data_IF_977579607592
#
_entry.id   IF_977579607592
#
_cell.length_a   1.000
_cell.length_b   1.000
_cell.length_c   1.000
_cell.angle_alpha   90.00
_cell.angle_beta   90.00
_cell.angle_gamma   90.00
#
_symmetry.space_group_name_H-M   'P 1'
#
loop_
_entity.id
_entity.type
_entity.pdbx_description
1 polymer ?
#
# COMPACT_ATOMS: atom_id res chain seq x y z
N UNK A 1 26.88 -42.22 -55.22
CA UNK A 1 28.13 -42.01 -56.57
C UNK A 1 28.05 -40.37 -56.11
N UNK A 2 29.08 -39.87 -54.98
CA UNK A 2 30.39 -39.99 -55.47
C UNK A 2 30.82 -38.94 -56.62
N UNK A 3 31.21 -37.62 -56.73
CA UNK A 3 32.43 -37.47 -56.96
C UNK A 3 32.82 -35.77 -56.02
N UNK A 4 33.51 -35.16 -54.96
CA UNK A 4 34.80 -35.34 -54.56
C UNK A 4 35.00 -34.07 -54.20
N UNK A 5 35.41 -33.23 -52.82
CA UNK A 5 36.65 -33.81 -52.33
C UNK A 5 37.74 -33.72 -52.97
N UNK A 6 38.80 -32.63 -52.12
CA UNK A 6 39.80 -32.91 -52.01
C UNK A 6 40.73 -31.51 -52.15
N UNK A 7 41.87 -30.77 -51.81
CA UNK A 7 42.93 -30.66 -50.69
C UNK A 7 43.37 -29.58 -50.60
N UNK A 8 43.75 -29.19 -49.46
CA UNK A 8 45.17 -29.65 -48.98
C UNK A 8 44.98 -29.27 -46.99
N UNK A 9 45.01 -30.15 -46.08
CA UNK A 9 45.91 -29.76 -44.69
C UNK A 9 47.29 -30.51 -45.19
N UNK A 10 48.04 -29.64 -44.66
CA UNK A 10 49.22 -29.67 -44.07
C UNK A 10 49.90 -28.81 -43.04
N UNK A 11 49.58 -28.96 -41.98
CA UNK A 11 50.52 -29.98 -40.87
C UNK A 11 51.67 -29.09 -40.62
N UNK A 12 51.19 -28.91 -38.89
CA UNK A 12 51.70 -28.97 -37.88
C UNK A 12 52.77 -27.30 -37.44
N UNK A 13 52.87 -27.27 -36.42
CA UNK A 13 53.25 -26.43 -35.13
C UNK A 13 53.14 -25.68 -34.12
N UNK A 14 52.81 -26.54 -33.12
CA UNK A 14 52.54 -26.41 -31.80
C UNK A 14 52.81 -24.81 -31.29
N UNK A 15 51.88 -24.18 -30.38
CA UNK A 15 52.06 -23.97 -29.22
C UNK A 15 50.51 -23.56 -28.72
N UNK A 16 50.51 -23.81 -27.34
CA UNK A 16 49.37 -23.39 -26.08
C UNK A 16 48.93 -22.63 -26.16
N UNK A 17 47.64 -22.40 -26.69
CA UNK A 17 46.94 -20.66 -25.89
C UNK A 17 45.94 -20.56 -24.36
N UNK A 18 46.77 -20.14 -23.86
CA UNK A 18 46.48 -19.42 -22.49
C UNK A 18 45.14 -19.24 -21.79
N UNK A 19 44.47 -20.41 -21.44
CA UNK A 19 43.76 -19.86 -20.41
C UNK A 19 43.83 -18.77 -19.02
N UNK A 20 43.66 -17.64 -19.05
CA UNK A 20 43.94 -16.74 -17.65
C UNK A 20 42.83 -15.84 -17.97
N UNK A 21 41.32 -15.65 -17.53
CA UNK A 21 41.41 -15.71 -16.34
C UNK A 21 40.05 -15.27 -15.66
N UNK A 22 38.78 -15.69 -15.10
CA UNK A 22 37.38 -15.50 -14.99
C UNK A 22 37.53 -15.21 -13.36
N UNK A 23 38.42 -14.60 -13.00
CA UNK A 23 38.78 -13.73 -11.77
C UNK A 23 37.23 -12.63 -10.98
N UNK A 24 35.78 -13.31 -10.64
CA UNK A 24 34.86 -12.89 -9.37
C UNK A 24 34.08 -13.70 -9.68
N UNK A 25 34.30 -14.88 -8.99
CA UNK A 25 33.20 -15.49 -7.97
C UNK A 25 33.40 -15.28 -6.92
N UNK A 26 31.85 -14.92 -6.12
CA UNK A 26 32.21 -14.49 -4.74
C UNK A 26 32.20 -15.96 -4.06
N UNK A 27 32.77 -15.79 -3.21
CA UNK A 27 33.56 -17.19 -2.49
C UNK A 27 32.26 -16.76 -0.87
N UNK A 28 31.55 -16.93 -0.73
CA UNK A 28 31.14 -17.38 0.95
C UNK A 28 31.81 -17.57 1.53
N UNK A 29 32.59 -16.62 2.32
CA UNK A 29 33.16 -16.91 3.38
C UNK A 29 32.15 -16.47 4.46
N UNK A 30 31.85 -18.12 5.19
CA UNK A 30 31.34 -18.14 6.49
C UNK A 30 31.99 -17.43 7.70
N UNK A 31 31.62 -16.35 8.31
CA UNK A 31 32.66 -16.18 9.01
C UNK A 31 32.59 -17.02 10.95
N UNK A 32 33.41 -17.87 10.43
CA UNK A 32 34.06 -18.49 11.69
C UNK A 32 33.56 -18.09 13.40
N UNK A 33 32.77 -18.16 14.04
CA UNK A 33 32.69 -18.09 15.29
C UNK A 33 33.69 -19.11 16.28
N UNK A 34 34.72 -18.34 16.51
CA UNK A 34 35.18 -18.56 17.46
C UNK A 34 34.83 -19.02 19.01
N UNK A 35 34.54 -20.49 18.66
CA UNK A 35 34.38 -21.26 20.29
C UNK A 35 35.22 -21.98 20.87
N UNK A 36 35.55 -20.52 21.78
CA UNK A 36 36.39 -21.31 23.17
C UNK A 36 35.69 -20.17 24.42
N UNK A 37 35.62 -20.73 25.63
CA UNK A 37 35.20 -20.09 26.88
C UNK A 37 34.09 -20.28 27.28
N UNK A 38 33.17 -21.83 27.15
CA UNK A 38 33.14 -22.76 28.18
C UNK A 38 33.53 -23.33 29.36
N UNK A 39 34.02 -22.76 30.63
CA UNK A 39 34.16 -23.47 31.84
C UNK A 39 34.75 -22.67 33.07
N UNK A 40 33.94 -21.64 33.61
CA UNK A 40 33.93 -21.50 35.34
C UNK A 40 32.78 -21.56 35.56
N UNK A 41 32.57 -23.32 36.73
CA UNK A 41 31.50 -23.55 37.33
C UNK A 41 31.29 -22.16 38.58
N UNK A 42 30.73 -21.74 38.77
CA UNK A 42 30.40 -21.20 40.26
C UNK A 42 29.71 -22.26 40.95
N UNK A 43 29.74 -22.39 41.88
CA UNK A 43 29.71 -23.57 42.64
C UNK A 43 28.01 -22.98 43.49
N UNK A 44 26.77 -23.59 43.03
CA UNK A 44 25.76 -23.31 44.16
C UNK A 44 25.77 -23.70 45.47
N UNK A 45 26.72 -22.61 46.27
CA UNK A 45 27.02 -22.65 47.80
C UNK A 45 27.03 -21.45 48.83
N UNK A 46 25.75 -20.96 48.24
CA UNK A 46 25.21 -19.45 49.50
C UNK A 46 24.24 -19.47 49.48
N UNK A 47 23.22 -20.09 49.94
CA UNK A 47 22.42 -19.93 50.77
C UNK A 47 22.25 -19.14 52.26
N UNK A 48 22.57 -18.12 52.47
CA UNK A 48 21.78 -17.45 53.54
C UNK A 48 21.32 -16.11 53.71
N UNK A 49 19.65 -17.05 54.37
CA UNK A 49 18.98 -15.89 54.37
C UNK A 49 19.00 -14.98 55.42
N UNK A 50 18.90 -13.80 55.14
CA UNK A 50 19.00 -12.47 56.23
C UNK A 50 18.44 -11.54 55.88
N UNK A 51 17.29 -11.65 56.54
CA UNK A 51 16.58 -10.27 56.87
C UNK A 51 16.01 -8.76 55.62
N UNK A 52 14.67 -9.05 56.35
CA UNK A 52 13.67 -8.18 55.13
C UNK A 52 13.60 -6.90 55.84
N UNK A 53 14.51 -5.61 55.60
CA UNK A 53 14.93 -4.51 56.15
C UNK A 53 13.91 -3.28 55.40
N UNK A 54 12.54 -3.14 55.85
CA UNK A 54 11.44 -2.30 55.88
C UNK A 54 11.77 -0.91 54.90
N UNK A 55 12.98 -0.37 55.64
CA UNK A 55 13.36 1.16 55.49
C UNK A 55 14.16 1.79 53.67
N UNK A 56 14.13 0.83 53.13
CA UNK A 56 15.19 0.98 52.00
C UNK A 56 13.94 1.21 50.51
N UNK A 57 13.10 0.80 50.50
CA UNK A 57 12.20 1.29 49.45
C UNK A 57 11.73 2.56 48.74
N UNK A 58 11.90 3.76 49.40
CA UNK A 58 12.04 5.04 49.76
C UNK A 58 12.52 5.70 48.67
N UNK A 59 13.39 5.41 47.37
CA UNK A 59 14.39 5.98 46.52
C UNK A 59 14.23 5.40 45.26
N UNK A 60 13.04 5.67 44.53
CA UNK A 60 12.92 6.08 42.80
C UNK A 60 11.49 6.12 42.42
N UNK A 61 11.26 7.20 42.88
CA UNK A 61 9.45 7.05 42.68
C UNK A 61 9.56 8.88 41.65
N UNK A 62 10.35 8.54 40.42
CA UNK A 62 9.95 8.72 39.20
C UNK A 62 9.34 9.13 38.62
N UNK A 63 7.60 10.16 38.99
CA UNK A 63 6.49 10.28 38.15
C UNK A 63 6.08 10.56 36.56
N UNK A 64 7.09 10.33 35.82
CA UNK A 64 7.76 10.64 34.55
C UNK A 64 7.36 9.52 33.41
N UNK A 65 7.76 8.37 33.35
CA UNK A 65 8.12 7.14 32.41
C UNK A 65 6.50 6.34 32.37
N UNK A 66 5.47 6.70 33.28
CA UNK A 66 4.01 6.20 32.21
C UNK A 66 4.03 6.84 31.12
N UNK A 67 4.30 6.95 30.02
CA UNK A 67 3.66 7.09 28.62
C UNK A 67 2.02 6.36 28.82
N UNK A 68 1.24 6.82 29.12
CA UNK A 68 -0.05 6.49 29.11
C UNK A 68 -0.35 6.01 27.86
N UNK A 69 -0.38 4.48 28.08
CA UNK A 69 -0.92 3.52 27.43
C UNK A 69 -2.74 3.57 27.69
N UNK A 70 -3.05 4.81 27.35
CA UNK A 70 -4.59 4.87 27.24
C UNK A 70 -4.87 4.16 26.01
N UNK A 71 -5.13 2.78 26.50
CA UNK A 71 -5.92 1.60 25.99
C UNK A 71 -7.39 1.90 26.00
N UNK A 72 -7.75 3.02 25.10
CA UNK A 72 -9.33 2.86 24.94
C UNK A 72 -10.02 1.71 24.87
N UNK A 73 -10.60 1.60 26.08
CA UNK A 73 -11.51 0.41 25.80
C UNK A 73 -12.67 0.93 24.39
N UNK A 74 -12.61 0.22 23.47
CA UNK A 74 -13.73 0.96 22.63
C UNK A 74 -14.62 0.02 22.94
N UNK A 75 -15.80 0.56 24.07
CA UNK A 75 -16.66 0.40 24.00
C UNK A 75 -17.55 1.36 23.55
N UNK A 76 -18.05 1.47 22.78
CA UNK A 76 -18.48 2.34 21.86
C UNK A 76 -20.11 1.64 22.25
N UNK A 77 -21.00 2.53 22.94
CA UNK A 77 -22.17 2.38 23.07
C UNK A 77 -22.94 1.94 21.85
N UNK A 78 -22.77 2.02 21.05
CA UNK A 78 -23.44 1.61 19.49
C UNK A 78 -22.86 0.98 18.89
N UNK A 79 -23.69 -0.32 18.59
CA UNK A 79 -22.52 -0.90 17.17
C UNK A 79 -23.14 -0.45 16.17
N UNK A 80 -21.68 -0.77 15.25
CA UNK A 80 -21.95 -0.07 14.00
C UNK A 80 -23.05 -0.72 13.28
N UNK A 81 -23.61 -2.08 13.32
CA UNK A 81 -24.68 -2.70 12.45
C UNK A 81 -26.10 -2.51 12.99
N UNK A 82 -26.42 -1.64 14.08
CA UNK A 82 -27.21 -0.81 14.84
C UNK A 82 -27.46 0.33 14.01
N UNK A 83 -26.23 1.08 13.70
CA UNK A 83 -26.04 2.38 12.73
C UNK A 83 -26.50 1.90 11.67
N UNK A 84 -26.44 1.17 11.30
CA UNK A 84 -26.71 0.67 9.67
C UNK A 84 -28.15 0.70 9.83
N UNK A 85 -28.71 -0.55 10.38
CA UNK A 85 -30.17 -0.94 10.69
C UNK A 85 -31.24 -0.01 10.35
N UNK A 86 -30.60 1.27 11.17
CA UNK A 86 -31.29 2.76 11.31
C UNK A 86 -31.12 3.43 9.88
N UNK A 87 -29.95 3.54 9.20
CA UNK A 87 -29.65 4.34 8.40
C UNK A 87 -29.66 3.72 6.73
N UNK A 88 -30.35 2.42 6.54
CA UNK A 88 -30.26 1.36 5.38
C UNK A 88 -31.44 2.25 4.45
N UNK A 89 -32.83 2.18 5.59
CA UNK A 89 -33.58 2.88 4.78
C UNK A 89 -33.98 4.40 4.65
N UNK A 90 -33.01 5.26 5.11
CA UNK A 90 -33.09 6.56 5.63
C UNK A 90 -32.11 7.09 5.90
N UNK A 91 -31.47 7.89 4.58
CA UNK A 91 -30.36 8.90 4.72
C UNK A 91 -29.98 10.00 3.91
N UNK A 92 -29.33 11.24 4.52
CA UNK A 92 -29.92 12.45 3.60
C UNK A 92 -28.99 11.76 1.98
N UNK A 93 -28.08 11.11 1.99
CA UNK A 93 -26.90 10.88 1.20
C UNK A 93 -27.43 9.81 0.18
N UNK A 94 -28.99 9.01 0.81
CA UNK A 94 -29.59 8.10 -0.36
C UNK A 94 -30.10 8.65 -1.45
N UNK A 95 -29.75 8.06 -2.62
CA UNK A 95 -30.40 8.09 -3.60
C UNK A 95 -31.14 7.14 -4.27
N UNK A 96 -32.71 6.67 -4.02
CA UNK A 96 -33.43 5.99 -4.60
C UNK A 96 -33.71 6.38 -6.08
N UNK A 97 -33.37 5.54 -6.90
CA UNK A 97 -33.65 5.59 -8.14
C UNK A 97 -34.85 4.23 -8.60
N UNK A 98 -35.35 4.94 -9.08
CA UNK A 98 -36.90 3.41 -9.86
C UNK A 98 -36.52 2.90 -11.18
N UNK A 99 -35.56 3.67 -11.59
CA UNK A 99 -35.03 3.56 -13.04
C UNK A 99 -33.60 2.12 -13.01
N UNK A 100 -33.93 1.20 -14.10
CA UNK A 100 -32.84 0.34 -13.76
C UNK A 100 -32.87 -0.95 -12.57
N UNK A 101 -34.12 -1.39 -12.13
CA UNK A 101 -34.43 -2.02 -11.50
C UNK A 101 -34.42 -1.26 -10.12
N UNK A 102 -34.26 -0.58 -9.67
CA UNK A 102 -34.83 0.15 -8.22
C UNK A 102 -33.51 0.08 -7.53
N UNK A 103 -32.39 0.87 -8.25
CA UNK A 103 -30.93 0.69 -7.75
C UNK A 103 -30.98 1.61 -6.61
N UNK A 104 -30.44 2.00 -5.28
CA UNK A 104 -30.24 2.76 -4.12
C UNK A 104 -28.69 3.00 -4.67
N UNK A 105 -28.23 4.33 -5.01
CA UNK A 105 -27.26 4.74 -4.89
C UNK A 105 -26.79 5.56 -3.24
N UNK A 106 -25.89 6.14 -3.07
CA UNK A 106 -25.05 7.24 -1.90
C UNK A 106 -24.66 8.34 -2.55
N UNK A 107 -24.87 9.22 -2.50
CA UNK A 107 -23.35 10.56 -2.47
C UNK A 107 -22.81 10.88 -1.51
N UNK A 108 -22.43 9.86 -0.82
CA UNK A 108 -21.63 10.17 0.31
C UNK A 108 -20.41 10.64 -0.21
N UNK A 109 -19.51 11.58 0.16
CA UNK A 109 -18.00 11.40 -0.06
C UNK A 109 -17.00 10.35 0.46
N UNK A 110 -17.30 10.06 0.95
CA UNK A 110 -15.90 8.69 1.25
C UNK A 110 -16.47 7.72 0.58
N UNK A 111 -17.32 7.15 0.24
CA UNK A 111 -17.92 5.82 -0.81
C UNK A 111 -17.38 5.74 -2.09
N UNK A 112 -16.32 4.84 -2.04
CA UNK A 112 -15.68 4.53 -3.60
C UNK A 112 -16.58 3.57 -4.55
N UNK A 113 -17.31 3.19 -4.47
CA UNK A 113 -19.01 2.96 -5.52
C UNK A 113 -20.01 3.53 -5.90
N UNK A 114 -20.15 4.99 -4.67
CA UNK A 114 -21.42 5.39 -4.59
C UNK A 114 -22.56 4.08 -4.36
N UNK A 115 -22.18 2.89 -4.43
CA UNK A 115 -23.55 2.22 -3.74
C UNK A 115 -23.75 1.93 -2.57
N UNK A 116 -25.50 2.02 -2.78
CA UNK A 116 -25.50 1.81 -0.99
C UNK A 116 -25.85 0.89 -0.41
N UNK A 117 -24.66 0.28 0.34
CA UNK A 117 -24.45 -1.17 1.13
C UNK A 117 -23.64 -0.47 2.02
N UNK A 118 -23.98 -1.66 3.38
CA UNK A 118 -22.85 -1.67 4.31
C UNK A 118 -21.41 -1.73 4.24
N UNK A 119 -21.20 -2.49 3.83
CA UNK A 119 -19.61 -2.40 3.12
C UNK A 119 -18.84 -1.08 2.90
N UNK A 120 -19.79 -0.12 2.49
CA UNK A 120 -19.27 1.10 1.65
C UNK A 120 -19.64 2.65 2.44
N UNK A 121 -20.89 2.44 3.25
CA UNK A 121 -21.15 3.22 3.94
C UNK A 121 -20.21 4.03 4.82
N UNK A 122 -19.79 5.46 5.48
CA UNK A 122 -19.19 5.97 5.75
C UNK A 122 -19.48 6.45 7.01
N UNK A 123 -20.59 6.56 7.83
CA UNK A 123 -21.97 6.77 8.80
C UNK A 123 -21.43 5.84 9.66
N UNK A 124 -21.75 3.97 9.04
CA UNK A 124 -22.31 3.22 9.72
C UNK A 124 -20.48 2.80 10.26
N UNK A 125 -19.51 2.90 9.79
CA UNK A 125 -18.20 2.13 9.46
C UNK A 125 -17.17 3.20 10.13
N UNK A 126 -16.42 2.50 11.27
CA UNK A 126 -15.72 3.71 11.95
C UNK A 126 -14.14 3.77 10.90
N UNK A 127 -13.99 3.18 10.18
CA UNK A 127 -13.10 3.28 8.77
C UNK A 127 -13.56 3.43 7.61
N UNK A 128 -13.30 4.60 6.79
CA UNK A 128 -13.66 5.00 5.29
C UNK A 128 -12.59 5.55 4.98
N UNK A 129 -12.60 5.44 3.26
CA UNK A 129 -11.43 5.88 2.52
C UNK A 129 -12.52 6.50 0.96
N UNK A 130 -12.26 7.75 1.19
CA UNK A 130 -12.88 8.53 -0.32
C UNK A 130 -11.55 9.10 -0.86
N UNK A 131 -11.81 8.75 -2.13
CA UNK A 131 -10.86 9.60 -3.17
C UNK A 131 -11.52 10.47 -4.36
N UNK A 132 -11.69 11.71 -4.19
CA UNK A 132 -12.42 12.56 -4.98
C UNK A 132 -11.76 13.97 -5.78
N UNK A 133 -12.05 14.51 -6.39
CA UNK A 133 -11.72 15.47 -7.21
C UNK A 133 -12.05 16.96 -6.99
N UNK A 134 -11.12 17.63 -5.96
CA UNK A 134 -11.06 19.16 -5.94
C UNK A 134 -10.55 19.98 -6.07
N UNK A 135 -11.03 20.85 -6.99
CA UNK A 135 -10.25 21.99 -7.36
C UNK A 135 -8.76 21.44 -8.60
N UNK A 136 -9.18 20.67 -9.27
CA UNK A 136 -8.29 19.89 -10.53
C UNK A 136 -7.39 19.10 -9.79
N UNK A 137 -7.71 18.88 -8.17
CA UNK A 137 -6.55 17.81 -7.31
C UNK A 137 -7.14 17.19 -7.14
N UNK A 138 -6.15 15.76 -6.88
CA UNK A 138 -7.38 14.20 -5.84
C UNK A 138 -7.04 14.57 -4.81
N UNK A 139 -7.93 14.68 -3.86
CA UNK A 139 -8.43 14.67 -2.72
C UNK A 139 -8.48 13.22 -2.19
N UNK A 140 -7.40 12.81 -1.16
CA UNK A 140 -7.91 11.22 -0.66
C UNK A 140 -8.24 11.68 0.95
N UNK A 141 -9.06 11.18 1.37
CA UNK A 141 -9.54 11.62 2.65
C UNK A 141 -9.85 10.03 3.54
N UNK A 142 -9.38 10.31 4.82
CA UNK A 142 -9.68 8.82 5.45
C UNK A 142 -10.30 9.09 6.60
N UNK A 143 -11.34 8.43 7.30
CA UNK A 143 -11.19 8.56 8.75
C UNK A 143 -11.17 8.06 9.88
N UNK A 144 -10.22 8.55 10.73
CA UNK A 144 -9.60 8.33 11.87
C UNK A 144 -10.69 7.92 13.06
N UNK A 145 -10.40 6.33 13.54
CA UNK A 145 -10.98 5.70 14.27
C UNK A 145 -10.91 6.18 15.75
N UNK A 146 -9.77 6.88 16.25
CA UNK A 146 -9.02 7.76 17.25
C UNK A 146 -10.41 9.01 17.53
N UNK A 147 -10.73 9.23 16.55
CA UNK A 147 -11.40 10.57 17.17
C UNK A 147 -12.80 10.72 16.61
N UNK A 148 -13.66 9.57 16.86
CA UNK A 148 -14.85 9.54 16.58
C UNK A 148 -15.96 10.70 17.51
N UNK A 149 -15.49 11.11 18.76
CA UNK A 149 -16.40 11.97 19.18
C UNK A 149 -16.13 13.37 19.00
N UNK A 150 -14.91 13.44 18.01
CA UNK A 150 -14.22 15.04 17.29
C UNK A 150 -14.88 15.04 15.78
N UNK A 151 -15.84 15.39 15.31
CA UNK A 151 -16.38 15.07 14.14
C UNK A 151 -15.22 16.16 12.86
N UNK A 152 -14.58 17.11 13.70
CA UNK A 152 -13.98 17.53 13.39
C UNK A 152 -12.31 17.26 12.55
N UNK A 153 -12.02 16.45 14.09
CA UNK A 153 -10.72 16.31 13.72
C UNK A 153 -10.70 14.60 13.46
N UNK A 154 -12.31 14.37 12.97
CA UNK A 154 -12.24 12.67 12.65
C UNK A 154 -11.91 12.49 11.43
N UNK A 155 -11.40 13.58 10.42
CA UNK A 155 -11.00 13.10 9.13
C UNK A 155 -9.73 13.14 8.81
N UNK A 156 -8.64 12.82 8.29
CA UNK A 156 -7.28 13.42 7.40
C UNK A 156 -7.31 12.98 6.22
N UNK A 157 -7.10 14.47 5.52
CA UNK A 157 -6.90 14.68 4.02
C UNK A 157 -5.61 14.69 3.12
N UNK A 158 -5.27 14.11 2.30
CA UNK A 158 -4.32 14.36 1.64
C UNK A 158 -4.86 14.42 0.29
N UNK A 159 -3.82 15.89 -0.32
CA UNK A 159 -4.07 15.97 -1.53
C UNK A 159 -2.80 16.05 -2.44
N UNK A 160 -3.30 15.63 -3.83
CA UNK A 160 -2.22 14.97 -4.90
C UNK A 160 -3.04 16.07 -6.24
N UNK A 161 -1.78 16.41 -6.89
CA UNK A 161 -1.80 17.51 -7.73
C UNK A 161 -1.72 16.98 -8.99
N UNK A 162 -2.80 17.24 -9.82
CA UNK A 162 -3.24 16.78 -11.36
C UNK A 162 -1.72 16.13 -12.40
N UNK A 163 -0.72 16.96 -12.08
CA UNK A 163 0.37 16.49 -12.30
C UNK A 163 0.84 15.07 -12.01
N UNK A 164 0.62 14.96 -10.88
CA UNK A 164 1.23 13.73 -10.03
C UNK A 164 0.59 12.37 -11.25
N UNK A 165 2.39 11.74 -10.95
CA UNK A 165 1.75 10.62 -12.52
C UNK A 165 1.27 9.45 -11.10
N UNK A 166 0.46 8.55 -12.29
CA UNK A 166 -0.86 7.74 -12.24
C UNK A 166 -0.05 6.47 -11.20
N UNK A 167 0.65 5.85 -11.37
CA UNK A 167 1.03 5.12 -10.54
C UNK A 167 2.13 5.93 -9.22
N UNK A 168 2.80 6.51 -8.93
CA UNK A 168 2.93 7.50 -7.48
C UNK A 168 1.58 7.55 -6.65
N UNK A 169 0.29 8.32 -7.75
CA UNK A 169 -0.76 8.72 -7.11
C UNK A 169 -1.06 7.13 -6.43
N UNK A 170 -1.66 6.45 -7.53
CA UNK A 170 -2.43 4.53 -6.78
C UNK A 170 -1.24 4.19 -5.53
N UNK A 171 -0.19 4.13 -6.00
CA UNK A 171 1.24 3.86 -4.81
C UNK A 171 0.83 4.81 -3.40
N UNK A 172 0.76 5.86 -3.65
CA UNK A 172 0.64 6.38 -2.24
C UNK A 172 -0.84 6.88 -1.43
N UNK A 173 -1.99 7.00 -2.34
CA UNK A 173 -3.34 7.33 -2.29
C UNK A 173 -3.83 5.96 -1.84
N UNK A 174 -3.76 4.58 -2.30
CA UNK A 174 -4.25 3.52 -2.32
C UNK A 174 -3.31 2.46 -1.72
N UNK A 175 -2.07 2.33 -1.99
CA UNK A 175 -1.42 1.42 -1.80
C UNK A 175 -0.77 1.55 0.00
N UNK A 176 -0.88 2.53 0.31
CA UNK A 176 -0.27 3.28 1.41
C UNK A 176 -1.28 2.82 2.24
N UNK A 177 -2.45 3.32 1.97
CA UNK A 177 -3.48 3.36 3.00
C UNK A 177 -4.37 1.97 3.28
N UNK A 178 -4.77 1.22 1.67
CA UNK A 178 -5.15 0.20 1.96
C UNK A 178 -4.75 -1.03 2.52
N UNK A 179 -3.15 -1.02 1.98
CA UNK A 179 -2.09 -2.23 1.81
C UNK A 179 -1.55 -2.33 3.56
N UNK A 180 -0.98 -1.27 4.08
CA UNK A 180 -0.38 -0.73 5.27
C UNK A 180 -1.69 -0.74 6.30
N UNK A 181 -3.06 -1.76 6.29
CA UNK A 181 -3.28 -2.58 7.41
C UNK A 181 -4.36 -1.60 7.70
N UNK A 182 -5.25 -0.49 6.86
CA UNK A 182 -6.59 0.41 7.50
C UNK A 182 -7.70 -0.84 6.84
N UNK A 183 -7.55 -1.04 5.34
CA UNK A 183 -9.05 -1.46 4.86
C UNK A 183 -8.65 -1.94 3.36
N UNK A 184 -8.07 -3.22 3.68
CA UNK A 184 -7.44 -3.73 2.39
C UNK A 184 -8.69 -4.43 1.31
N UNK A 185 -9.67 -4.49 1.98
CA UNK A 185 -10.96 -5.25 1.41
C UNK A 185 -11.53 -4.18 0.50
N UNK A 186 -10.85 -2.59 0.58
CA UNK A 186 -11.90 -1.57 -0.33
C UNK A 186 -10.66 -1.42 -1.44
N UNK A 187 -9.21 -2.14 -1.47
CA UNK A 187 -7.92 -1.98 -2.37
C UNK A 187 -8.01 -1.95 -3.81
N UNK A 188 -9.77 -2.32 -4.23
CA UNK A 188 -9.27 -2.79 -5.85
C UNK A 188 -9.98 -1.86 -6.17
N UNK A 189 -11.37 -1.29 -5.76
CA UNK A 189 -12.39 -0.23 -5.82
C UNK A 189 -11.64 1.14 -5.55
N UNK A 190 -10.62 1.19 -4.86
CA UNK A 190 -10.13 2.17 -4.27
C UNK A 190 -9.01 2.57 -5.33
N UNK A 191 -8.54 2.00 -6.18
CA UNK A 191 -7.54 2.03 -7.48
C UNK A 191 -8.47 2.05 -8.63
N UNK A 192 -9.79 1.60 -8.86
CA UNK A 192 -10.62 1.91 -9.83
C UNK A 192 -10.78 3.82 -9.84
N UNK A 193 -11.69 3.95 -8.76
CA UNK A 193 -12.06 5.21 -8.65
C UNK A 193 -10.86 6.06 -8.54
N UNK A 194 -9.54 5.88 -8.20
CA UNK A 194 -8.07 6.51 -8.39
C UNK A 194 -8.14 7.14 -9.48
N UNK A 195 -8.38 5.80 -10.19
CA UNK A 195 -7.69 5.73 -12.40
C UNK A 195 -9.23 6.61 -12.51
N UNK A 196 -10.29 6.44 -12.28
CA UNK A 196 -11.53 7.03 -13.02
C UNK A 196 -11.35 8.50 -12.63
N UNK A 197 -11.57 9.13 -11.37
CA UNK A 197 -11.03 10.07 -10.94
C UNK A 197 -9.63 10.93 -11.62
N UNK A 198 -8.47 10.36 -11.77
CA UNK A 198 -7.29 11.01 -12.58
C UNK A 198 -8.03 11.23 -14.27
N UNK A 199 -8.45 10.18 -14.50
CA UNK A 199 -9.17 10.32 -15.72
C UNK A 199 -9.62 11.85 -16.11
N UNK A 200 -10.90 11.91 -15.31
CA UNK A 200 -11.84 12.74 -15.45
C UNK A 200 -10.77 14.15 -14.71
N UNK A 201 -10.06 14.56 -14.32
CA UNK A 201 -9.29 16.02 -13.89
C UNK A 201 -8.44 15.92 -14.90
N UNK A 202 -8.24 15.26 -15.52
CA UNK A 202 -6.87 15.55 -17.21
C UNK A 202 -7.81 16.72 -18.18
N UNK A 203 -7.35 17.56 -18.19
CA UNK A 203 -7.91 18.76 -19.11
C UNK A 203 -7.72 17.96 -20.09
N UNK A 204 -9.51 17.96 -21.45
CA UNK A 204 -9.80 17.75 -22.46
C UNK A 204 -9.43 18.72 -23.16
N UNK A 205 -7.97 18.58 -24.14
CA UNK A 205 -7.45 19.44 -25.30
C UNK A 205 -8.49 20.21 -26.10
N UNK A 206 -8.82 21.21 -26.43
CA UNK A 206 -9.88 21.78 -27.17
C UNK A 206 -9.20 21.03 -28.71
N UNK A 207 -8.41 21.15 -28.87
CA UNK A 207 -7.74 20.44 -30.38
C UNK A 207 -7.51 19.57 -30.30
N UNK A 208 -7.98 18.53 -30.57
CA UNK A 208 -7.80 16.90 -30.43
C UNK A 208 -6.43 16.90 -31.79
N UNK A 209 -5.10 16.92 -32.47
CA UNK A 209 -4.33 16.86 -32.81
C UNK A 209 -4.46 15.52 -33.63
N UNK A 210 -4.62 15.38 -34.92
CA UNK A 210 -5.12 14.36 -35.83
C UNK A 210 -3.55 13.50 -35.68
N UNK A 211 -3.96 11.92 -34.93
CA UNK A 211 -2.95 11.53 -35.00
C UNK A 211 -2.19 11.33 -36.29
N UNK A 212 -1.24 11.43 -35.91
CA UNK A 212 0.32 11.49 -37.77
C UNK A 212 -0.14 9.49 -37.99
N UNK A 213 0.06 9.27 -38.67
CA UNK A 213 -0.20 7.77 -38.84
C UNK A 213 1.13 7.23 -38.69
N UNK A 214 2.24 6.18 -38.25
CA UNK A 214 3.58 6.05 -38.16
C UNK A 214 3.79 4.90 -39.03
N UNK A 215 4.91 4.17 -39.49
CA UNK A 215 5.39 3.25 -39.60
C UNK A 215 4.75 2.83 -41.04
N UNK A 216 4.57 1.06 -40.46
CA UNK A 216 3.64 0.57 -42.17
C UNK A 216 2.14 1.08 -42.55
N UNK A 217 1.56 1.72 -41.00
CA UNK A 217 0.44 1.86 -41.38
C UNK A 217 0.23 3.67 -42.29
N UNK A 218 1.23 4.14 -41.94
CA UNK A 218 1.96 5.62 -42.69
C UNK A 218 2.25 5.14 -44.53
N UNK A 219 2.94 3.77 -44.63
CA UNK A 219 3.15 3.29 -45.80
C UNK A 219 1.96 2.98 -46.52
N UNK A 220 1.45 2.18 -45.96
CA UNK A 220 -0.16 1.64 -46.26
C UNK A 220 -1.28 2.70 -46.54
N UNK A 221 -1.16 4.16 -45.98
CA UNK A 221 -1.80 5.54 -46.31
C UNK A 221 -0.99 5.60 -47.57
N UNK A 222 0.33 5.98 -47.97
CA UNK A 222 0.74 6.41 -49.09
C UNK A 222 0.54 5.62 -50.21
N UNK A 223 0.36 4.52 -50.11
CA UNK A 223 0.44 3.46 -50.78
C UNK A 223 -1.11 3.59 -51.62
N UNK A 224 -1.95 4.18 -50.88
CA UNK A 224 -3.37 3.93 -51.52
C UNK A 224 -3.99 5.38 -52.31
N UNK A 225 -2.94 6.36 -51.63
CA UNK A 225 -3.18 7.88 -52.96
C UNK A 225 -2.15 7.02 -54.36
#
# INVERSE_FOLDING_TARGET
MVIAAERNMLANGRREAQLRNPGRLYAWQDPGFPESQLARQVRPSEVEEDGLNIHDFLFLYDPVHLITAKMATNFENTSYDLIWETIRHNNAFLVKRNQAGGVQFSKDPLNLTNLHSRKYSSLANPKALGINAVDNKIEVTTKLGQNWNKPSKSYSKTTFKSTTPSRKLINNAVSGNTKRGYRQDLHMEAVQRASAVKKSTRQVKATVKPTKLRGSKARKAAEKQ
#
